data_IF_131356440701
#
_entry.id   IF_131356440701
#
_cell.length_a   1.000
_cell.length_b   1.000
_cell.length_c   1.000
_cell.angle_alpha   90.00
_cell.angle_beta   90.00
_cell.angle_gamma   90.00
#
_symmetry.space_group_name_H-M   'P 1'
#
loop_
_entity.id
_entity.type
_entity.pdbx_description
1 polymer ?
#
# COMPACT_ATOMS: atom_id res chain seq x y z
N UNK A 1 -8.42 -3.70 32.43
CA UNK A 1 -9.29 -3.08 31.68
C UNK A 1 -10.70 -2.14 32.09
N UNK A 2 -11.00 -2.65 32.94
CA UNK A 2 -12.65 -2.32 33.04
C UNK A 2 -12.59 -0.99 33.83
N UNK A 3 -11.14 0.00 33.73
CA UNK A 3 -10.98 1.00 34.92
C UNK A 3 -12.20 2.48 34.24
N UNK A 4 -12.25 2.85 32.62
CA UNK A 4 -12.69 3.60 32.62
C UNK A 4 -14.21 3.64 32.87
N UNK A 5 -14.55 2.18 33.05
CA UNK A 5 -16.21 2.40 33.35
C UNK A 5 -16.26 2.04 35.15
N UNK A 6 -15.23 1.79 35.53
CA UNK A 6 -15.35 2.07 37.25
C UNK A 6 -14.96 4.01 37.33
N UNK A 7 -14.45 4.56 36.50
CA UNK A 7 -14.58 6.23 36.41
C UNK A 7 -16.40 6.90 36.42
N UNK A 8 -16.80 6.25 35.09
CA UNK A 8 -18.03 6.37 35.35
C UNK A 8 -18.99 6.00 36.30
N UNK A 9 -18.49 5.07 37.34
CA UNK A 9 -19.49 4.63 38.45
C UNK A 9 -20.48 3.74 37.78
N UNK A 10 -20.09 2.58 37.37
CA UNK A 10 -20.50 1.73 36.18
C UNK A 10 -20.59 0.96 37.91
N UNK A 11 -21.89 0.18 37.63
CA UNK A 11 -22.23 -1.04 38.99
C UNK A 11 -21.08 -2.33 38.29
N UNK A 12 -20.44 -3.09 39.61
CA UNK A 12 -19.38 -4.05 39.58
C UNK A 12 -19.81 -4.97 38.45
N UNK A 13 -21.20 -5.32 38.80
CA UNK A 13 -21.80 -6.58 37.55
C UNK A 13 -21.30 -6.14 36.31
N UNK A 14 -21.46 -4.95 35.21
CA UNK A 14 -21.32 -4.38 34.38
C UNK A 14 -20.37 -4.56 33.73
N UNK A 15 -19.41 -4.18 34.99
CA UNK A 15 -17.40 -4.22 34.51
C UNK A 15 -17.03 -5.62 34.29
N UNK A 16 -17.62 -6.51 35.31
CA UNK A 16 -17.38 -7.55 35.03
C UNK A 16 -17.64 -8.61 33.39
N UNK A 17 -18.79 -8.09 33.00
CA UNK A 17 -20.01 -8.80 31.91
C UNK A 17 -18.85 -8.19 30.84
N UNK A 18 -18.87 -6.41 31.05
CA UNK A 18 -18.07 -6.12 29.56
C UNK A 18 -16.36 -6.45 29.60
N UNK A 19 -15.77 -6.28 31.01
CA UNK A 19 -14.63 -6.83 30.97
C UNK A 19 -14.31 -8.60 30.52
N UNK A 20 -14.72 -9.71 30.32
CA UNK A 20 -15.55 -10.79 30.42
C UNK A 20 -15.09 -10.72 28.94
N UNK A 21 -16.28 -10.16 28.27
CA UNK A 21 -16.65 -9.99 27.06
C UNK A 21 -14.96 -9.87 26.19
N UNK A 22 -15.02 -8.62 26.45
CA UNK A 22 -14.04 -7.92 26.18
C UNK A 22 -12.54 -9.25 25.59
N UNK A 23 -12.01 -9.25 26.83
CA UNK A 23 -10.94 -10.73 27.22
C UNK A 23 -11.29 -12.04 26.25
N UNK A 24 -12.51 -12.64 26.04
CA UNK A 24 -12.55 -13.20 25.51
C UNK A 24 -12.69 -13.13 23.74
N UNK A 25 -13.46 -11.85 22.88
CA UNK A 25 -12.75 -11.07 21.98
C UNK A 25 -10.96 -11.60 21.94
N UNK A 26 -10.60 -11.28 22.92
CA UNK A 26 -9.04 -10.79 22.53
C UNK A 26 -8.35 -11.53 23.04
N UNK A 27 -8.53 -12.61 23.64
CA UNK A 27 -8.11 -13.70 24.16
C UNK A 27 -6.94 -14.09 24.84
N UNK A 28 -7.21 -12.93 25.53
CA UNK A 28 -6.82 -12.70 27.25
C UNK A 28 -7.61 -13.18 28.42
N UNK A 29 -8.72 -13.80 28.22
CA UNK A 29 -8.92 -14.67 29.46
C UNK A 29 -8.48 -15.00 30.67
N UNK A 30 -7.26 -15.41 30.55
CA UNK A 30 -5.98 -16.47 31.26
C UNK A 30 -5.26 -15.32 31.49
N UNK A 31 -5.44 -13.88 31.24
CA UNK A 31 -4.42 -12.99 31.48
C UNK A 31 -4.61 -11.95 32.39
N UNK A 32 -6.35 -12.02 32.86
CA UNK A 32 -7.08 -10.89 33.36
C UNK A 32 -6.66 -10.49 35.31
N UNK A 33 -5.26 -11.33 35.76
CA UNK A 33 -4.78 -11.29 36.90
C UNK A 33 -3.52 -10.60 36.63
N UNK A 34 -2.38 -10.39 35.36
CA UNK A 34 -1.43 -10.25 35.18
C UNK A 34 -0.80 -8.84 34.69
N UNK A 35 0.16 -8.30 35.35
CA UNK A 35 0.53 -6.85 35.69
C UNK A 35 1.09 -6.45 34.19
N UNK A 36 1.15 -5.20 33.71
CA UNK A 36 1.94 -5.32 32.37
C UNK A 36 2.55 -5.35 32.38
N UNK A 37 3.57 -5.34 33.01
CA UNK A 37 4.96 -6.12 32.87
C UNK A 37 5.57 -7.26 32.45
N UNK A 38 4.19 -8.07 32.65
CA UNK A 38 4.38 -9.44 32.69
C UNK A 38 3.72 -9.97 31.57
N UNK A 39 3.22 -9.25 30.48
CA UNK A 39 2.57 -9.29 29.38
C UNK A 39 3.93 -9.10 27.72
N UNK A 40 3.79 -9.74 27.24
CA UNK A 40 4.49 -9.33 25.59
C UNK A 40 3.94 -8.24 25.06
N UNK A 41 4.69 -7.67 24.39
CA UNK A 41 4.25 -6.31 23.47
C UNK A 41 2.97 -6.92 22.63
N UNK A 42 2.48 -7.74 21.78
CA UNK A 42 1.18 -8.06 21.69
C UNK A 42 0.03 -8.12 22.55
N UNK A 43 0.21 -8.50 23.35
CA UNK A 43 -1.05 -8.74 24.56
C UNK A 43 -0.65 -7.57 25.37
N UNK A 44 0.04 -6.94 25.43
CA UNK A 44 0.14 -5.41 25.94
C UNK A 44 -0.82 -4.39 25.03
N UNK A 45 -0.76 -4.87 23.37
CA UNK A 45 -1.61 -4.12 22.56
C UNK A 45 -2.90 -4.01 22.99
N UNK A 46 -3.41 -5.73 22.76
CA UNK A 46 -4.03 -6.53 22.99
C UNK A 46 -5.17 -5.96 24.37
N UNK A 47 -4.36 -5.72 25.32
CA UNK A 47 -5.08 -4.78 26.87
C UNK A 47 -5.31 -3.65 26.40
N UNK A 48 -4.94 -2.82 25.43
CA UNK A 48 -4.92 -1.22 25.27
C UNK A 48 -6.33 -1.14 23.98
N UNK A 49 -6.83 -2.21 23.06
CA UNK A 49 -7.87 -3.19 22.52
C UNK A 49 -8.77 -2.71 23.21
N UNK A 50 -9.09 -3.68 24.44
CA UNK A 50 -9.70 -4.43 25.36
C UNK A 50 -9.83 -3.15 26.20
N UNK A 51 -9.31 -2.02 26.02
CA UNK A 51 -10.02 -0.73 26.75
C UNK A 51 -11.07 -0.17 26.28
N UNK A 52 -10.52 -0.02 24.89
CA UNK A 52 -11.55 0.29 23.88
C UNK A 52 -12.76 -0.11 24.08
N UNK A 53 -12.91 -1.32 23.39
CA UNK A 53 -14.01 -2.63 23.65
C UNK A 53 -15.04 -2.58 24.81
N UNK A 54 -14.50 -2.17 25.94
CA UNK A 54 -15.24 -2.08 27.28
C UNK A 54 -16.01 -1.16 27.29
N UNK A 55 -15.94 -0.09 26.29
CA UNK A 55 -16.41 1.08 25.84
C UNK A 55 -17.66 1.12 25.39
N UNK A 56 -17.76 0.01 24.92
CA UNK A 56 -18.86 -0.27 23.57
C UNK A 56 -19.03 1.24 22.85
N UNK A 57 -18.01 1.74 21.70
CA UNK A 57 -18.29 2.82 21.46
C UNK A 57 -18.56 2.80 19.70
N UNK A 58 -19.18 3.85 19.71
CA UNK A 58 -20.03 3.59 17.98
C UNK A 58 -18.49 3.89 17.12
N UNK A 59 -17.81 4.66 16.95
CA UNK A 59 -16.26 4.81 16.46
C UNK A 59 -15.28 4.60 17.18
N UNK A 60 -14.31 3.45 16.41
CA UNK A 60 -13.27 3.73 16.95
C UNK A 60 -12.07 4.21 16.49
N UNK A 61 -11.38 5.26 16.67
CA UNK A 61 -10.36 5.65 16.18
C UNK A 61 -8.94 5.45 16.78
N UNK A 62 -7.77 4.75 16.09
CA UNK A 62 -6.76 4.14 15.96
C UNK A 62 -5.79 5.19 15.15
N UNK A 63 -4.77 5.69 15.94
CA UNK A 63 -3.41 6.54 15.10
C UNK A 63 -2.32 6.35 15.33
N UNK A 64 -2.01 5.40 14.55
CA UNK A 64 -0.68 4.49 14.10
C UNK A 64 -0.55 3.34 15.17
N UNK A 65 -1.51 2.56 15.20
CA UNK A 65 -1.23 1.45 16.35
C UNK A 65 -0.04 0.70 16.42
N UNK A 66 0.54 0.07 15.20
CA UNK A 66 1.94 -0.66 15.31
C UNK A 66 3.28 -0.15 14.57
N UNK A 67 3.07 1.19 14.82
CA UNK A 67 4.22 1.81 14.28
C UNK A 67 5.60 1.15 15.29
N UNK A 68 5.10 1.29 16.79
CA UNK A 68 6.47 0.91 17.22
C UNK A 68 6.55 -0.85 17.40
N UNK A 69 5.96 -1.65 16.89
CA UNK A 69 5.95 -2.99 16.57
C UNK A 69 6.91 -3.24 15.46
N UNK A 70 7.56 -4.94 16.06
CA UNK A 70 8.54 -5.30 15.36
C UNK A 70 7.94 -5.84 14.07
N UNK A 71 8.59 -6.18 13.08
CA UNK A 71 7.91 -6.89 11.75
C UNK A 71 6.72 -8.45 12.17
N UNK A 72 7.43 -9.02 12.63
CA UNK A 72 6.59 -10.23 13.17
C UNK A 72 5.54 -10.04 13.87
N UNK A 73 5.28 -9.04 14.77
CA UNK A 73 4.37 -8.77 15.53
C UNK A 73 3.55 -7.75 15.51
N UNK A 74 3.86 -6.89 14.12
CA UNK A 74 2.89 -6.07 13.31
C UNK A 74 2.26 -7.32 12.59
N UNK A 75 2.36 -8.29 11.66
CA UNK A 75 1.54 -8.70 11.15
C UNK A 75 0.95 -9.86 11.29
N UNK A 76 1.11 -10.03 12.93
CA UNK A 76 -0.16 -10.47 13.37
C UNK A 76 -1.07 -9.38 13.99
N UNK A 77 -0.17 -8.26 14.60
CA UNK A 77 -1.48 -7.56 15.03
C UNK A 77 -2.38 -7.00 14.17
N UNK A 78 -2.12 -6.83 12.98
CA UNK A 78 -2.41 -6.52 11.43
C UNK A 78 -3.53 -7.55 11.38
N UNK A 79 -3.47 -8.57 11.48
CA UNK A 79 -4.66 -10.07 11.11
C UNK A 79 -5.25 -9.80 12.51
N UNK A 80 -4.90 -9.62 13.61
CA UNK A 80 -5.85 -9.29 15.05
C UNK A 80 -7.01 -8.17 14.75
N UNK A 81 -6.60 -7.18 13.92
CA UNK A 81 -6.96 -5.76 14.27
C UNK A 81 -8.30 -6.06 12.89
N UNK A 82 -7.72 -6.43 12.00
CA UNK A 82 -8.83 -6.62 10.59
C UNK A 82 -10.28 -7.85 11.22
N UNK A 83 -9.76 -8.91 11.89
CA UNK A 83 -10.65 -9.90 12.19
C UNK A 83 -11.65 -9.45 13.19
N UNK A 84 -10.60 -8.55 14.37
CA UNK A 84 -11.90 -7.75 15.11
C UNK A 84 -12.83 -6.89 14.62
N UNK A 85 -12.19 -6.06 13.44
CA UNK A 85 -13.11 -5.04 12.89
C UNK A 85 -14.41 -5.91 11.67
N UNK A 86 -14.41 -7.34 11.86
CA UNK A 86 -15.29 -8.21 11.20
C UNK A 86 -15.94 -8.40 11.97
N UNK A 87 -15.78 -9.05 13.06
CA UNK A 87 -16.22 -9.60 14.66
C UNK A 87 -17.43 -8.28 14.96
N UNK A 88 -16.71 -7.14 14.99
CA UNK A 88 -17.68 -5.87 15.85
C UNK A 88 -18.44 -5.62 15.16
N UNK A 89 -18.28 -5.08 13.67
CA UNK A 89 -18.69 -4.05 12.85
C UNK A 89 -18.68 -2.52 13.14
N UNK A 90 -17.89 -2.27 13.97
CA UNK A 90 -17.97 -0.65 14.34
C UNK A 90 -17.18 0.23 13.92
N UNK A 91 -18.14 0.94 12.94
CA UNK A 91 -16.86 2.03 12.37
C UNK A 91 -15.51 2.53 13.17
N UNK A 92 -14.81 2.31 12.02
CA UNK A 92 -13.47 2.25 12.89
C UNK A 92 -12.50 3.61 11.47
N UNK A 93 -11.85 4.26 12.36
CA UNK A 93 -10.97 5.12 11.25
C UNK A 93 -9.64 4.83 11.87
N UNK A 94 -8.78 4.54 10.72
CA UNK A 94 -7.44 4.06 10.95
C UNK A 94 -6.22 4.99 10.35
N UNK A 95 -5.26 5.49 11.31
CA UNK A 95 -4.87 6.75 10.54
C UNK A 95 -3.12 5.54 10.87
N UNK A 96 -2.07 5.24 9.36
CA UNK A 96 -1.08 4.75 9.09
C UNK A 96 -0.03 5.43 7.89
N UNK A 97 1.20 5.67 8.15
CA UNK A 97 2.15 5.89 6.41
C UNK A 97 2.36 4.27 6.17
N UNK A 98 1.76 3.20 7.02
CA UNK A 98 2.13 1.98 6.08
C UNK A 98 1.22 1.55 5.25
N UNK A 99 1.79 1.20 3.74
CA UNK A 99 0.89 1.33 2.47
C UNK A 99 0.47 -0.45 2.81
N UNK A 100 1.15 -1.21 3.10
CA UNK A 100 0.57 -2.34 3.15
C UNK A 100 -0.29 -2.80 4.44
N UNK A 101 -0.33 -1.63 5.38
CA UNK A 101 -1.52 -1.59 6.36
C UNK A 101 -2.66 -1.19 5.94
N UNK A 102 -2.91 -0.13 5.08
CA UNK A 102 -3.93 0.61 4.51
C UNK A 102 -4.48 -0.51 3.22
N UNK A 103 -3.66 -1.30 2.23
CA UNK A 103 -3.97 -1.80 1.37
C UNK A 103 -4.84 -3.42 2.12
N UNK A 104 -4.46 -3.88 3.27
CA UNK A 104 -4.63 -5.24 3.39
C UNK A 104 -6.31 -4.80 4.43
N UNK A 105 -6.12 -3.85 5.21
CA UNK A 105 -6.97 -3.81 6.62
C UNK A 105 -8.34 -2.63 6.04
N UNK A 106 -7.86 -2.12 4.92
CA UNK A 106 -9.26 -0.68 5.09
C UNK A 106 -10.08 -1.35 4.14
N UNK A 107 -11.21 -0.90 4.13
CA UNK A 107 -12.94 -1.19 3.38
C UNK A 107 -12.51 -0.16 2.27
N UNK A 108 -11.61 1.35 2.56
CA UNK A 108 -11.89 2.54 1.86
C UNK A 108 -10.61 2.88 2.14
N UNK A 109 -9.93 3.52 1.60
CA UNK A 109 -8.67 4.48 1.95
C UNK A 109 -9.16 5.88 1.46
N UNK A 110 -8.53 6.54 2.44
CA UNK A 110 -8.10 8.03 1.92
C UNK A 110 -6.79 8.59 1.38
N UNK A 111 -6.18 8.81 0.89
CA UNK A 111 -4.95 9.42 0.60
C UNK A 111 -5.20 10.75 0.48
N UNK A 112 -4.23 11.26 1.40
CA UNK A 112 -3.96 12.51 2.12
C UNK A 112 -2.86 13.37 1.54
N UNK A 113 -2.35 14.52 0.98
CA UNK A 113 -0.78 15.25 0.76
C UNK A 113 -1.02 16.34 1.15
N UNK A 114 0.11 16.81 2.43
CA UNK A 114 -0.64 18.01 2.72
C UNK A 114 -1.73 19.00 3.33
N UNK A 115 -2.10 18.30 3.78
CA UNK A 115 -3.88 18.03 4.38
C UNK A 115 -4.89 18.63 3.44
N UNK A 116 -4.51 17.93 2.35
CA UNK A 116 -5.96 17.79 0.75
C UNK A 116 -5.32 16.44 0.92
N UNK A 117 -6.95 16.23 0.73
CA UNK A 117 -7.52 14.49 0.25
C UNK A 117 -7.24 14.80 -1.19
N UNK A 118 -6.57 13.91 -1.82
CA UNK A 118 -5.96 13.25 -3.37
C UNK A 118 -7.02 12.60 -3.71
N UNK A 119 -7.03 11.11 -2.88
CA UNK A 119 -8.17 10.23 -3.90
C UNK A 119 -8.57 9.26 -2.24
N UNK A 120 -10.26 9.22 -2.67
CA UNK A 120 -10.78 8.00 -1.66
C UNK A 120 -10.93 7.04 -2.72
N UNK A 121 -11.30 6.20 -2.20
CA UNK A 121 -11.64 4.55 -3.15
C UNK A 121 -11.16 3.47 -2.30
N UNK A 122 -11.65 2.36 -2.87
CA UNK A 122 -11.38 0.85 -2.42
C UNK A 122 -10.16 0.63 -2.39
N UNK A 123 -8.91 -0.32 -1.60
CA UNK A 123 -7.63 -0.04 -1.55
C UNK A 123 -7.23 -0.14 -3.37
N UNK A 124 -8.02 -1.81 -3.70
CA UNK A 124 -7.17 -1.75 -5.33
C UNK A 124 -7.88 -0.72 -6.47
N UNK A 125 -8.80 0.02 -6.19
CA UNK A 125 -9.33 0.96 -6.98
C UNK A 125 -8.84 1.98 -6.96
N UNK A 126 -7.85 2.82 -5.73
CA UNK A 126 -6.32 3.58 -5.93
C UNK A 126 -5.23 2.78 -6.47
N UNK A 127 -4.65 1.59 -6.35
CA UNK A 127 -3.71 0.49 -6.82
C UNK A 127 -3.73 0.45 -8.43
N UNK A 128 -5.10 0.39 -8.67
CA UNK A 128 -5.01 0.10 -10.39
C UNK A 128 -5.64 1.43 -11.19
N UNK A 129 -6.08 2.42 -10.37
CA UNK A 129 -6.75 4.19 -11.21
C UNK A 129 -6.54 5.09 -10.21
N UNK A 130 -5.24 4.94 -10.16
CA UNK A 130 -4.20 6.52 -9.22
C UNK A 130 -5.21 7.37 -9.91
N UNK A 131 -5.62 8.89 -9.32
CA UNK A 131 -6.08 10.20 -9.58
C UNK A 131 -4.87 10.98 -10.53
N UNK A 132 -3.85 10.63 -9.63
CA UNK A 132 -2.61 11.58 -10.05
C UNK A 132 -1.36 11.37 -10.03
N UNK A 133 -0.11 11.81 -10.18
CA UNK A 133 1.46 11.16 -10.27
C UNK A 133 1.64 11.03 -8.94
N UNK A 134 1.09 11.79 -7.44
CA UNK A 134 1.53 11.57 -5.99
C UNK A 134 0.92 10.41 -5.71
N UNK A 135 -0.26 10.24 -6.03
CA UNK A 135 -1.41 8.44 -5.30
C UNK A 135 -1.04 7.46 -6.16
N UNK A 136 -0.03 7.23 -7.41
CA UNK A 136 0.56 6.50 -7.81
C UNK A 136 1.85 5.92 -7.07
N UNK A 137 2.62 6.95 -7.02
CA UNK A 137 3.85 6.77 -6.38
C UNK A 137 3.68 6.24 -5.14
N UNK A 138 2.59 6.70 -4.26
CA UNK A 138 2.55 6.40 -2.77
C UNK A 138 1.60 5.05 -2.63
N UNK A 139 0.83 4.70 -3.84
CA UNK A 139 0.48 3.80 -3.53
C UNK A 139 0.74 2.64 -4.30
N UNK A 140 1.53 1.32 -3.55
CA UNK A 140 2.40 0.24 -4.17
C UNK A 140 3.62 0.63 -3.66
N UNK A 141 4.55 -0.60 -3.38
CA UNK A 141 5.69 -0.59 -2.98
C UNK A 141 6.44 -2.00 -3.96
N UNK A 142 7.00 -2.18 -4.60
CA UNK A 142 8.01 -0.78 -4.95
C UNK A 142 6.86 0.24 -5.78
N UNK A 143 7.25 1.59 -5.43
CA UNK A 143 6.74 2.37 -6.59
C UNK A 143 6.79 2.27 -8.20
N UNK A 144 5.19 2.85 -8.60
CA UNK A 144 5.47 3.29 -9.73
C UNK A 144 6.47 3.96 -10.37
N UNK A 145 7.29 3.15 -11.51
CA UNK A 145 7.93 4.19 -12.61
C UNK A 145 7.49 5.38 -13.50
N UNK A 146 8.42 6.31 -13.22
CA UNK A 146 7.59 7.64 -14.01
C UNK A 146 8.63 8.17 -14.98
N UNK A 147 8.33 8.23 -16.12
CA UNK A 147 9.61 8.35 -17.60
C UNK A 147 8.11 9.38 -17.98
N UNK A 148 9.44 10.53 -18.36
CA UNK A 148 8.82 11.37 -19.14
C UNK A 148 9.00 11.71 -20.39
N UNK A 149 8.62 12.56 -21.48
CA UNK A 149 7.95 12.25 -22.46
C UNK A 149 7.10 12.87 -23.30
N UNK A 150 6.71 12.55 -24.84
CA UNK A 150 5.70 12.81 -25.31
C UNK A 150 5.01 11.45 -25.69
N UNK A 151 3.78 11.85 -26.33
CA UNK A 151 2.47 10.83 -26.63
C UNK A 151 2.86 11.06 -27.81
N UNK A 152 2.77 9.25 -28.72
CA UNK A 152 2.53 9.42 -30.23
C UNK A 152 1.44 8.33 -30.19
N UNK A 153 1.26 8.17 -31.40
CA UNK A 153 0.20 7.95 -31.55
C UNK A 153 -0.07 6.01 -31.17
N UNK A 154 0.61 5.28 -31.62
CA UNK A 154 1.05 3.85 -30.74
C UNK A 154 2.19 3.89 -29.63
N UNK A 155 2.98 5.26 -29.02
CA UNK A 155 4.19 4.81 -28.77
C UNK A 155 4.16 6.26 -27.72
N UNK A 156 5.04 6.16 -26.89
CA UNK A 156 5.41 7.09 -25.94
C UNK A 156 7.24 7.15 -25.88
N UNK A 157 7.84 8.63 -26.67
CA UNK A 157 9.15 8.97 -26.71
C UNK A 157 9.38 9.40 -25.66
N UNK A 158 10.85 9.49 -25.36
CA UNK A 158 11.22 10.16 -24.27
C UNK A 158 12.69 11.08 -24.92
N UNK A 159 12.91 11.98 -24.35
CA UNK A 159 13.82 13.05 -25.21
C UNK A 159 15.56 12.39 -25.32
N UNK A 160 15.74 11.29 -24.26
CA UNK A 160 16.52 10.67 -24.34
C UNK A 160 16.54 9.20 -25.67
N UNK A 161 15.27 9.48 -26.51
CA UNK A 161 15.15 8.56 -27.46
C UNK A 161 14.72 7.11 -27.28
N UNK A 162 14.15 6.86 -26.21
CA UNK A 162 13.48 5.78 -25.36
C UNK A 162 12.26 5.66 -26.10
N UNK A 163 11.60 4.76 -26.35
CA UNK A 163 10.59 4.58 -27.38
C UNK A 163 9.91 3.54 -26.64
N UNK A 164 8.75 3.89 -25.98
CA UNK A 164 8.10 2.56 -25.03
C UNK A 164 6.15 2.37 -26.17
N UNK A 165 5.80 1.33 -25.73
CA UNK A 165 4.33 1.20 -26.48
C UNK A 165 3.08 1.67 -25.73
N UNK A 166 2.14 1.92 -26.38
CA UNK A 166 1.18 2.26 -25.73
C UNK A 166 -0.35 1.66 -26.76
N UNK A 167 -1.46 1.47 -25.92
CA UNK A 167 -2.53 0.57 -26.45
C UNK A 167 -2.88 1.96 -27.73
N UNK A 168 -2.63 3.08 -27.36
CA UNK A 168 -3.07 3.82 -28.03
C UNK A 168 -3.57 5.78 -27.52
N UNK A 169 -3.57 6.33 -28.29
CA UNK A 169 -3.80 7.95 -27.52
C UNK A 169 -4.79 8.38 -28.65
N UNK A 170 -5.20 9.73 -28.47
CA UNK A 170 -6.39 10.61 -29.34
C UNK A 170 -5.49 11.13 -29.97
N UNK A 171 -5.97 11.52 -31.50
CA UNK A 171 -5.06 12.52 -32.32
C UNK A 171 -4.44 13.96 -31.27
N UNK A 172 -5.84 14.23 -30.68
CA UNK A 172 -5.22 15.62 -30.16
C UNK A 172 -4.43 15.59 -28.88
N UNK A 173 -3.72 14.19 -28.62
CA UNK A 173 -3.07 14.10 -27.89
C UNK A 173 -1.58 14.02 -28.29
N UNK A 174 -1.70 14.36 -29.81
CA UNK A 174 -0.32 14.03 -29.93
C UNK A 174 1.16 14.86 -29.89
N UNK A 175 2.25 14.78 -29.27
CA UNK A 175 3.12 15.76 -28.88
C UNK A 175 2.95 16.43 -27.72
N UNK A 176 1.76 15.94 -26.61
CA UNK A 176 1.61 16.41 -25.58
C UNK A 176 2.94 15.74 -24.69
N UNK A 177 3.40 16.54 -24.03
CA UNK A 177 4.42 16.29 -22.99
C UNK A 177 3.13 15.53 -21.92
N UNK A 178 3.98 14.06 -21.45
CA UNK A 178 3.49 13.55 -20.30
C UNK A 178 4.39 12.65 -19.89
N UNK A 179 4.09 12.55 -18.30
CA UNK A 179 4.63 11.42 -18.11
C UNK A 179 4.07 9.90 -17.82
N UNK A 180 4.55 8.94 -18.29
CA UNK A 180 4.68 7.10 -18.69
C UNK A 180 4.91 6.51 -16.95
N UNK A 181 3.36 6.01 -16.94
CA UNK A 181 2.92 5.31 -15.50
C UNK A 181 3.62 4.35 -15.49
N UNK A 182 4.05 2.75 -15.55
CA UNK A 182 4.22 1.70 -15.24
C UNK A 182 4.76 1.15 -13.91
N UNK A 183 4.00 0.10 -13.44
CA UNK A 183 4.26 -0.25 -12.19
C UNK A 183 5.66 -1.43 -12.33
N UNK A 184 6.28 -1.63 -11.12
CA UNK A 184 7.09 -2.58 -11.01
C UNK A 184 7.00 -3.95 -11.78
N UNK A 185 6.01 -4.38 -11.27
CA UNK A 185 5.51 -6.19 -11.77
C UNK A 185 4.82 -6.19 -12.68
N UNK A 186 4.54 -4.88 -13.51
CA UNK A 186 3.85 -4.95 -14.92
C UNK A 186 4.82 -4.87 -16.24
N UNK A 187 6.14 -5.39 -15.85
CA UNK A 187 7.21 -5.52 -17.07
C UNK A 187 7.43 -7.13 -17.06
N UNK A 188 7.44 -7.70 -18.60
CA UNK A 188 7.95 -8.63 -18.53
C UNK A 188 9.16 -8.95 -19.58
N UNK A 189 9.88 -10.24 -19.02
CA UNK A 189 11.02 -10.35 -20.32
C UNK A 189 10.46 -10.45 -21.17
N UNK A 190 10.84 -9.93 -22.21
CA UNK A 190 10.27 -10.35 -24.03
C UNK A 190 11.44 -9.86 -24.96
N UNK A 191 12.06 -11.33 -25.83
CA UNK A 191 12.95 -11.09 -26.89
C UNK A 191 12.28 -9.63 -27.99
N UNK A 192 12.86 -9.08 -28.56
CA UNK A 192 12.84 -8.17 -29.23
C UNK A 192 12.12 -6.61 -28.90
N UNK A 193 11.82 -6.80 -26.92
CA UNK A 193 11.49 -5.64 -26.80
C UNK A 193 12.57 -4.84 -26.18
N UNK A 194 12.40 -3.60 -25.52
CA UNK A 194 13.59 -2.58 -25.45
C UNK A 194 14.56 -3.35 -24.39
N UNK A 195 15.92 -3.04 -25.11
CA UNK A 195 17.17 -3.69 -24.27
C UNK A 195 16.96 -2.68 -22.91
N UNK A 196 17.64 -2.93 -21.64
CA UNK A 196 17.88 -2.69 -20.82
C UNK A 196 19.02 -3.08 -19.87
N UNK A 197 19.69 -2.47 -19.53
CA UNK A 197 21.18 -2.79 -18.23
C UNK A 197 21.14 -2.72 -17.07
N UNK A 198 20.82 -3.93 -16.33
CA UNK A 198 20.77 -4.50 -15.28
C UNK A 198 21.90 -3.10 -14.56
N UNK A 199 21.17 -2.71 -13.19
CA UNK A 199 22.17 -2.43 -12.48
C UNK A 199 22.62 -2.68 -10.98
N UNK A 200 20.88 -3.19 -10.48
CA UNK A 200 20.72 -3.88 -9.51
C UNK A 200 19.89 -4.79 -9.47
N UNK A 201 20.58 -6.08 -8.50
CA UNK A 201 19.20 -7.27 -8.90
C UNK A 201 19.16 -7.31 -7.18
N UNK A 202 18.25 -7.43 -6.89
CA UNK A 202 17.32 -7.88 -5.33
C UNK A 202 16.68 -9.05 -5.28
N UNK A 203 17.14 -10.15 -4.95
CA UNK A 203 16.47 -11.59 -4.64
C UNK A 203 15.38 -10.93 -3.43
N UNK A 204 14.34 -11.11 -3.14
CA UNK A 204 13.13 -10.96 -2.19
C UNK A 204 12.51 -12.39 -1.76
N UNK A 205 13.30 -13.05 -1.93
CA UNK A 205 12.69 -15.18 -2.20
C UNK A 205 11.90 -15.58 -3.27
N UNK A 206 10.47 -14.82 -2.70
CA UNK A 206 9.11 -15.02 -3.85
C UNK A 206 9.76 -14.19 -4.96
N UNK A 207 10.16 -13.06 -5.31
CA UNK A 207 10.52 -12.16 -5.90
C UNK A 207 11.90 -12.07 -6.50
N UNK A 208 12.19 -11.14 -7.27
CA UNK A 208 13.03 -10.79 -7.92
C UNK A 208 12.97 -9.01 -8.40
N UNK A 209 13.78 -8.12 -7.61
CA UNK A 209 14.19 -6.71 -8.01
C UNK A 209 14.86 -6.52 -8.93
N UNK A 210 15.04 -6.26 -10.11
CA UNK A 210 16.27 -5.18 -10.99
C UNK A 210 15.90 -4.01 -11.09
N UNK A 211 16.76 -3.56 -10.70
CA UNK A 211 17.00 -1.70 -11.54
C UNK A 211 17.40 -1.76 -12.45
N UNK A 212 17.28 -1.12 -13.68
CA UNK A 212 17.62 -1.45 -15.00
C UNK A 212 17.52 -0.12 -15.51
N UNK A 213 19.08 0.03 -16.39
CA UNK A 213 18.90 1.12 -17.26
C UNK A 213 18.54 1.77 -18.80
N UNK A 214 18.33 2.58 -18.81
CA UNK A 214 17.73 2.68 -20.45
C UNK A 214 18.69 4.12 -20.86
N UNK A 215 19.33 4.27 -21.51
CA UNK A 215 19.46 6.04 -22.31
C UNK A 215 19.30 6.61 -20.92
N UNK A 216 20.13 6.65 -19.85
CA UNK A 216 19.97 7.33 -18.54
C UNK A 216 19.01 7.39 -17.61
N UNK A 217 17.42 6.70 -18.02
CA UNK A 217 16.22 6.18 -17.42
C UNK A 217 17.02 5.29 -16.64
N UNK A 218 16.44 5.67 -15.33
CA UNK A 218 16.42 4.06 -14.50
C UNK A 218 14.73 3.82 -14.32
N UNK A 219 14.47 2.63 -14.41
CA UNK A 219 13.52 1.75 -13.98
C UNK A 219 13.65 0.54 -13.14
N UNK A 220 12.72 0.33 -12.43
CA UNK A 220 12.61 -0.79 -11.68
C UNK A 220 12.00 -1.71 -11.98
N UNK A 221 11.73 -3.10 -11.88
CA UNK A 221 10.70 -4.03 -12.54
C UNK A 221 10.89 -5.88 -11.46
N UNK A 222 9.74 -5.95 -11.25
CA UNK A 222 9.77 -7.11 -10.32
C UNK A 222 9.10 -8.13 -10.97
N UNK A 223 9.91 -9.56 -11.17
CA UNK A 223 9.57 -10.73 -11.55
C UNK A 223 9.07 -11.87 -10.52
N UNK A 224 8.25 -12.72 -10.35
CA UNK A 224 7.92 -13.26 -9.83
C UNK A 224 8.71 -14.37 -10.04
N UNK A 225 9.29 -14.91 -11.60
CA UNK A 225 9.79 -15.91 -11.97
C UNK A 225 11.25 -15.54 -11.55
N UNK A 226 11.86 -16.94 -10.79
CA UNK A 226 13.23 -17.04 -10.63
C UNK A 226 14.37 -16.67 -11.79
N UNK A 227 14.31 -14.99 -12.01
CA UNK A 227 15.31 -14.46 -12.86
C UNK A 227 16.83 -14.22 -12.14
N UNK A 228 17.80 -14.75 -12.55
CA UNK A 228 19.20 -14.51 -12.03
C UNK A 228 19.97 -13.73 -12.82
N UNK A 229 19.51 -12.50 -13.11
CA UNK A 229 20.83 -11.80 -14.06
C UNK A 229 21.98 -10.96 -13.25
N UNK A 230 23.43 -10.82 -14.51
CA UNK A 230 24.07 -9.94 -13.76
C UNK A 230 24.40 -8.56 -13.76
N UNK A 231 24.78 -7.85 -12.86
CA UNK A 231 24.82 -6.19 -13.31
C UNK A 231 25.65 -5.73 -14.24
N UNK A 232 25.33 -5.25 -15.21
CA UNK A 232 25.60 -5.01 -16.44
C UNK A 232 25.62 -6.08 -17.79
N UNK A 233 24.40 -7.17 -17.49
CA UNK A 233 23.52 -7.67 -18.07
C UNK A 233 22.64 -7.27 -19.00
N UNK A 234 22.31 -7.18 -20.63
CA UNK A 234 21.37 -6.27 -21.22
C UNK A 234 19.98 -6.94 -21.19
N UNK A 235 19.12 -6.71 -20.61
CA UNK A 235 17.64 -7.86 -20.81
C UNK A 235 16.84 -6.79 -21.63
N UNK A 236 16.04 -7.42 -22.19
CA UNK A 236 14.86 -7.14 -23.19
C UNK A 236 14.17 -6.90 -22.34
N UNK A 237 12.60 -5.82 -21.83
CA UNK A 237 11.84 -6.25 -21.55
C UNK A 237 10.80 -5.17 -21.91
N UNK A 238 9.39 -5.71 -21.43
CA UNK A 238 7.92 -5.16 -22.56
C UNK A 238 7.26 -4.74 -21.07
N UNK A 239 7.06 -3.47 -21.01
CA UNK A 239 5.68 -3.26 -20.03
C UNK A 239 4.06 -3.43 -20.84
N UNK A 240 3.48 -4.38 -19.71
CA UNK A 240 2.07 -4.22 -20.27
C UNK A 240 0.65 -3.17 -20.68
N UNK A 241 0.89 -2.97 -22.00
CA UNK A 241 0.30 -1.86 -22.35
C UNK A 241 -1.08 -1.33 -22.11
N UNK A 242 -1.77 -2.46 -21.20
CA UNK A 242 -3.10 -2.00 -20.64
C UNK A 242 -3.42 -1.68 -19.61
N UNK A 243 -1.89 -1.86 -18.98
CA UNK A 243 -1.39 -1.12 -17.34
C UNK A 243 -0.53 -0.08 -17.24
N UNK A 244 -0.40 0.71 -18.44
CA UNK A 244 0.08 1.60 -18.62
C UNK A 244 -0.44 2.91 -18.32
N UNK A 245 -0.60 3.66 -17.18
CA UNK A 245 -0.84 5.37 -16.93
C UNK A 245 -0.56 6.30 -17.66
N UNK A 246 -0.98 7.12 -17.96
CA UNK A 246 -0.18 8.60 -18.67
C UNK A 246 -0.88 9.28 -17.37
N UNK A 247 -0.14 10.26 -17.65
CA UNK A 247 -0.09 11.63 -16.37
C UNK A 247 0.32 12.80 -17.09
N UNK A 248 -0.58 13.69 -17.13
CA UNK A 248 -0.27 15.31 -17.56
C UNK A 248 0.91 15.74 -16.90
N UNK A 249 2.08 16.08 -17.36
CA UNK A 249 3.14 17.16 -17.37
C UNK A 249 3.07 17.96 -16.09
N UNK A 250 2.72 18.74 -16.78
CA UNK A 250 2.36 20.07 -15.45
C UNK A 250 1.70 19.86 -14.38
N UNK A 251 0.56 19.36 -14.67
CA UNK A 251 -0.90 19.10 -13.60
C UNK A 251 -0.35 17.65 -13.08
N UNK A 252 0.59 16.80 -13.16
CA UNK A 252 0.21 15.71 -12.75
C UNK A 252 -1.04 14.59 -12.68
N UNK A 253 -1.67 15.29 -13.34
CA UNK A 253 -3.52 14.45 -13.32
C UNK A 253 -3.38 13.69 -14.09
N UNK A 254 -4.06 12.40 -13.69
CA UNK A 254 -3.93 11.01 -15.30
C UNK A 254 -4.90 11.70 -16.02
N UNK A 255 -4.44 10.91 -17.38
CA UNK A 255 -4.89 11.01 -18.62
C UNK A 255 -6.29 9.96 -18.54
N UNK A 256 -7.35 10.61 -19.14
CA UNK A 256 -7.93 9.09 -19.15
C UNK A 256 -8.55 9.45 -20.68
N UNK A 257 -8.05 7.53 -21.10
CA UNK A 257 -8.49 7.41 -22.20
C UNK A 257 -8.71 6.11 -22.53
N UNK A 258 -10.29 6.19 -23.65
CA UNK A 258 -10.98 5.18 -23.29
C UNK A 258 -10.51 4.16 -24.08
#
# INVERSE_FOLDING_TARGET
MGFSLKLRKAPKSEIEVRVKRAAEILSLSHLLDRFPRQLSGGQRQRVAMGRAIVRDPQVFLFDEPLSNLDAKLRVQMRTEIKELHQRLKTTTVYVTHDQIEAMTMADKIVVMHDGVVEQIGAPLDLYDKPANQFVAGFIGSPSMNFIKGRIEKDRFRTDNGIVLPLAGAPESDMGRPAVYGIRPEHFRVCEGALPMEVAVVEPTGSETLVVMRASGQEMTCLFRERILPKPGQMIQVQPDIDLVHLFDADSGQRLHYS
#
